data_IF_723472555740
#
_entry.id   IF_723472555740
#
_cell.length_a   1.000
_cell.length_b   1.000
_cell.length_c   1.000
_cell.angle_alpha   90.00
_cell.angle_beta   90.00
_cell.angle_gamma   90.00
#
_symmetry.space_group_name_H-M   'P 1'
#
loop_
_entity.id
_entity.type
_entity.pdbx_description
1 polymer ?
#
# COMPACT_ATOMS: atom_id res chain seq x y z
N UNK A 1 -10.92 -19.10 5.66
CA UNK A 1 -10.00 -20.03 5.80
C UNK A 1 -8.48 -19.48 4.92
N UNK A 2 -8.73 -19.02 3.19
CA UNK A 2 -7.43 -18.88 2.71
C UNK A 2 -6.19 -17.89 3.70
N UNK A 3 -6.51 -16.81 4.13
CA UNK A 3 -5.89 -16.26 5.38
C UNK A 3 -5.76 -16.82 6.24
N UNK A 4 -6.23 -17.97 6.98
CA UNK A 4 -5.63 -18.62 8.08
C UNK A 4 -4.84 -19.62 8.00
N UNK A 5 -4.88 -20.31 6.87
CA UNK A 5 -3.89 -21.21 6.06
C UNK A 5 -2.43 -20.41 5.77
N UNK A 6 -2.71 -19.03 5.00
CA UNK A 6 -1.43 -18.38 4.68
C UNK A 6 -0.39 -18.03 5.70
N UNK A 7 -1.77 -17.82 6.61
CA UNK A 7 -0.37 -17.73 8.26
C UNK A 7 -0.33 -18.69 8.89
N UNK A 8 -1.03 -20.25 9.49
CA UNK A 8 -0.17 -21.11 9.24
C UNK A 8 0.76 -21.93 8.55
N UNK A 9 0.95 -21.24 7.45
CA UNK A 9 2.67 -22.11 6.41
C UNK A 9 3.17 -20.72 6.65
N UNK A 10 3.50 -19.54 6.75
CA UNK A 10 3.95 -18.56 6.89
C UNK A 10 4.43 -17.87 5.50
N UNK A 11 3.58 -18.11 4.93
CA UNK A 11 3.07 -16.86 3.41
C UNK A 11 2.66 -15.67 4.02
N UNK A 12 3.55 -14.54 3.29
CA UNK A 12 2.97 -13.77 3.18
C UNK A 12 1.87 -13.08 2.26
N UNK A 13 0.79 -12.34 2.87
CA UNK A 13 -0.50 -11.88 2.03
C UNK A 13 0.07 -10.61 1.63
N UNK A 14 -0.16 -10.71 0.06
CA UNK A 14 -0.08 -9.00 -0.08
C UNK A 14 -1.31 -8.67 -0.58
N UNK A 15 -1.66 -7.59 -0.45
CA UNK A 15 -3.15 -6.66 -0.09
C UNK A 15 -3.36 -5.49 -1.37
N UNK A 16 -2.04 -5.50 -1.97
CA UNK A 16 -2.42 -4.66 -3.48
C UNK A 16 -3.39 -5.64 -4.57
N UNK A 17 -3.83 -4.69 -5.06
CA UNK A 17 -4.87 -4.98 -6.16
C UNK A 17 -6.54 -5.40 -4.94
N UNK A 18 -6.27 -5.90 -3.82
CA UNK A 18 -7.33 -5.81 -3.24
C UNK A 18 -8.12 -4.93 -2.73
N UNK A 19 -9.70 -4.92 -2.87
CA UNK A 19 -10.69 -4.31 -2.51
C UNK A 19 -10.80 -3.90 -1.04
N UNK A 20 -11.50 -2.63 -0.78
CA UNK A 20 -10.96 -1.95 0.45
C UNK A 20 -11.76 -2.73 1.88
N UNK A 21 -13.27 -3.56 1.08
CA UNK A 21 -13.43 -4.72 1.59
C UNK A 21 -12.77 -6.11 1.91
N UNK A 22 -12.24 -6.26 0.96
CA UNK A 22 -10.96 -7.28 1.52
C UNK A 22 -9.93 -7.27 1.74
N UNK A 23 -9.59 -5.66 1.90
CA UNK A 23 -7.90 -5.17 2.44
C UNK A 23 -8.76 -5.27 4.35
N UNK A 24 -10.31 -4.86 4.59
CA UNK A 24 -10.55 -4.94 6.18
C UNK A 24 -10.86 -6.80 6.11
N UNK A 25 -11.32 -7.38 5.47
CA UNK A 25 -11.45 -9.03 6.00
C UNK A 25 -9.85 -9.46 6.39
N UNK A 26 -8.56 -9.20 5.64
CA UNK A 26 -7.86 -9.38 5.93
C UNK A 26 -7.05 -9.04 7.20
N UNK A 27 -7.25 -7.86 7.59
CA UNK A 27 -6.85 -6.84 8.30
C UNK A 27 -7.42 -7.56 9.55
N UNK A 28 -8.88 -7.72 9.90
CA UNK A 28 -9.27 -8.69 10.95
C UNK A 28 -9.13 -9.65 10.81
N UNK A 29 -8.61 -10.74 10.20
CA UNK A 29 -7.82 -12.23 10.31
C UNK A 29 -6.82 -12.37 10.27
N UNK A 30 -6.00 -11.23 9.36
CA UNK A 30 -4.70 -11.91 9.93
C UNK A 30 -4.05 -11.87 11.36
N UNK A 31 -2.79 -12.94 11.73
CA UNK A 31 -2.24 -12.43 12.79
C UNK A 31 -0.62 -12.40 12.35
N UNK A 32 -0.20 -11.71 11.54
CA UNK A 32 0.64 -11.50 10.52
C UNK A 32 0.62 -10.08 9.66
N UNK A 33 1.88 -9.14 9.81
CA UNK A 33 1.90 -7.97 9.38
C UNK A 33 1.01 -7.83 7.84
N UNK A 34 0.54 -6.44 8.05
CA UNK A 34 -0.13 -6.03 6.79
C UNK A 34 0.91 -5.49 5.48
N UNK A 35 0.75 -6.28 4.44
CA UNK A 35 1.84 -6.00 3.31
C UNK A 35 1.17 -5.52 1.99
N UNK A 36 1.49 -4.41 1.38
CA UNK A 36 1.06 -4.43 0.31
C UNK A 36 2.28 -3.53 -0.48
N UNK A 37 2.41 -4.50 -1.51
CA UNK A 37 4.08 -5.16 -2.36
C UNK A 37 4.19 -3.90 -3.32
N UNK A 38 2.61 -3.11 -3.57
CA UNK A 38 3.31 -2.58 -4.97
C UNK A 38 2.09 -1.21 -4.87
N UNK A 39 1.79 -0.16 -4.23
CA UNK A 39 0.52 0.62 -3.94
C UNK A 39 0.88 2.00 -3.22
N UNK A 40 0.55 2.68 -3.57
CA UNK A 40 0.85 4.27 -3.35
C UNK A 40 -0.12 5.20 -2.46
N UNK A 41 0.27 6.21 -2.11
CA UNK A 41 -0.98 6.75 -1.58
C UNK A 41 -2.04 7.55 -2.44
N UNK A 42 -3.25 7.21 -1.42
CA UNK A 42 -4.54 7.64 -2.30
C UNK A 42 -4.66 9.35 -2.26
N UNK A 43 -4.49 9.79 -1.15
CA UNK A 43 -4.56 11.30 -0.53
C UNK A 43 -3.51 12.11 -1.70
N UNK A 44 -2.62 11.48 -2.53
CA UNK A 44 -1.44 12.31 -3.49
C UNK A 44 -1.96 11.78 -5.27
N UNK A 45 -2.67 10.57 -5.26
CA UNK A 45 -3.35 10.27 -6.31
C UNK A 45 -4.56 9.35 -6.12
N UNK A 46 -5.84 9.91 -6.42
CA UNK A 46 -7.42 9.13 -5.70
C UNK A 46 -7.77 8.48 -7.05
N UNK A 47 -6.52 7.01 -7.28
CA UNK A 47 -6.63 6.08 -7.60
C UNK A 47 -7.58 4.68 -6.74
N UNK A 48 -8.48 4.07 -6.79
CA UNK A 48 -8.39 2.71 -5.87
C UNK A 48 -7.74 1.77 -5.83
N UNK A 49 -6.63 1.48 -6.64
CA UNK A 49 -5.28 1.10 -6.57
C UNK A 49 -4.32 1.54 -4.96
N UNK A 50 -4.80 2.49 -4.53
CA UNK A 50 -3.43 3.40 -4.23
C UNK A 50 -4.09 3.30 -2.61
N UNK A 51 -3.49 3.12 -1.40
CA UNK A 51 -4.01 3.30 -0.12
C UNK A 51 -4.67 4.54 0.48
N UNK A 52 -5.85 4.16 1.14
CA UNK A 52 -6.10 5.67 1.83
C UNK A 52 -5.78 5.31 3.27
N UNK A 53 -5.94 6.61 4.09
CA UNK A 53 -4.85 6.86 5.40
C UNK A 53 -5.40 6.16 6.32
N UNK A 54 -6.42 5.22 6.39
CA UNK A 54 -6.86 4.44 7.22
C UNK A 54 -6.46 3.31 7.07
N UNK A 55 -6.05 2.73 5.39
CA UNK A 55 -4.86 1.54 5.15
C UNK A 55 -4.16 1.55 5.69
N UNK A 56 -3.34 2.74 5.39
CA UNK A 56 -1.96 3.14 6.19
C UNK A 56 -1.96 3.29 7.22
N UNK A 57 -2.81 3.02 8.06
CA UNK A 57 -2.73 3.51 9.69
C UNK A 57 -3.08 1.94 10.23
N UNK A 58 -3.99 1.32 9.79
CA UNK A 58 -4.03 -0.22 9.44
C UNK A 58 -2.39 -0.91 9.52
N UNK A 59 -2.09 -0.57 8.47
CA UNK A 59 -0.23 -1.24 8.01
C UNK A 59 0.36 -0.86 8.99
N UNK A 60 0.83 0.19 9.40
CA UNK A 60 1.37 0.57 10.65
C UNK A 60 1.19 -0.04 11.74
N UNK A 61 0.01 0.11 12.22
CA UNK A 61 -0.53 -0.80 13.68
C UNK A 61 0.10 -2.44 13.48
N UNK A 62 0.05 -2.50 12.59
CA UNK A 62 0.28 -4.18 12.11
C UNK A 62 1.90 -4.24 12.02
N UNK A 63 2.69 -3.59 12.15
CA UNK A 63 4.15 -3.25 11.78
C UNK A 63 4.83 -3.66 10.21
N UNK A 64 3.25 -3.18 9.22
CA UNK A 64 3.49 -4.15 8.02
C UNK A 64 4.72 -3.22 7.39
N UNK A 65 4.04 -3.20 5.77
CA UNK A 65 5.46 -2.57 4.56
C UNK A 65 4.20 -2.29 3.62
N UNK A 66 4.47 -1.32 2.97
CA UNK A 66 4.06 -0.51 1.78
C UNK A 66 5.30 -0.31 0.81
N UNK A 67 5.36 -1.02 -0.43
CA UNK A 67 6.45 -0.75 -1.34
C UNK A 67 5.37 -0.12 -2.48
N UNK A 68 6.43 0.91 -2.60
CA UNK A 68 6.32 2.00 -3.78
C UNK A 68 5.82 1.47 -5.21
N UNK A 69 4.73 1.93 -5.85
CA UNK A 69 4.50 1.88 -6.95
C UNK A 69 5.09 2.68 -8.45
N UNK A 70 5.76 1.87 -9.25
CA UNK A 70 6.25 3.00 -10.37
C UNK A 70 5.62 3.22 -11.06
N UNK A 71 4.09 2.79 -11.53
CA UNK A 71 3.26 3.24 -12.53
C UNK A 71 2.50 3.87 -12.36
N UNK A 72 3.01 5.36 -14.12
CA UNK A 72 2.26 6.37 -13.52
C UNK A 72 1.27 6.41 -13.70
N UNK A 73 0.60 6.07 -13.53
CA UNK A 73 -1.35 6.44 -13.49
C UNK A 73 -1.61 5.98 -11.70
N UNK A 74 -0.90 5.66 -10.91
CA UNK A 74 -0.81 5.39 -9.53
C UNK A 74 -0.07 6.84 -8.81
N UNK A 75 0.94 7.21 -9.15
CA UNK A 75 1.53 8.19 -8.71
C UNK A 75 1.36 10.38 -9.23
N UNK A 76 0.85 10.35 -10.74
CA UNK A 76 0.01 11.04 -10.78
C UNK A 76 -1.03 11.43 -10.45
N UNK A 77 -1.49 12.93 -9.52
CA UNK A 77 -2.64 13.29 -9.11
C UNK A 77 -4.14 13.01 -9.94
N UNK A 78 -3.78 12.97 -11.77
CA UNK A 78 -4.31 13.24 -12.74
C UNK A 78 -4.64 11.64 -13.36
N UNK A 79 -4.34 11.00 -12.57
CA UNK A 79 -4.36 9.69 -13.58
C UNK A 79 -3.79 8.97 -14.58
N UNK A 80 -3.27 10.07 -15.03
CA UNK A 80 -2.76 9.96 -16.50
C UNK A 80 -1.56 8.57 -16.64
N UNK A 81 -1.76 8.25 -17.72
CA UNK A 81 -0.33 7.10 -18.27
C UNK A 81 0.46 7.36 -19.16
N UNK A 82 1.31 8.93 -18.64
CA UNK A 82 2.14 9.91 -19.85
C UNK A 82 3.45 9.01 -18.95
N UNK A 83 4.12 9.05 -19.05
CA UNK A 83 5.49 8.34 -18.99
C UNK A 83 6.47 9.49 -17.86
N UNK A 84 6.20 10.72 -18.87
CA UNK A 84 6.82 11.99 -18.60
C UNK A 84 6.19 12.88 -16.75
N UNK A 85 7.15 11.53 -16.05
CA UNK A 85 6.73 12.42 -14.86
C UNK A 85 7.98 12.52 -13.95
N UNK A 86 8.16 13.73 -13.61
CA UNK A 86 9.10 14.19 -12.52
C UNK A 86 9.26 13.13 -11.33
N UNK A 87 10.88 13.30 -11.17
CA UNK A 87 10.99 12.09 -10.01
C UNK A 87 10.36 12.84 -8.67
N UNK A 88 10.15 13.76 -8.52
CA UNK A 88 9.61 14.82 -7.51
C UNK A 88 8.38 14.16 -7.16
N UNK A 89 7.61 13.61 -8.08
CA UNK A 89 6.08 12.82 -7.76
C UNK A 89 6.53 12.05 -6.96
N UNK A 90 7.63 10.94 -7.29
CA UNK A 90 7.53 9.58 -6.91
C UNK A 90 8.10 9.53 -5.10
N UNK A 91 9.45 10.76 -4.86
CA UNK A 91 9.49 11.20 -4.09
C UNK A 91 8.51 11.86 -2.89
N UNK A 92 7.33 12.57 -3.44
CA UNK A 92 6.59 13.06 -2.84
C UNK A 92 6.02 11.61 -2.11
N UNK A 93 5.26 10.61 -3.04
CA UNK A 93 4.71 9.53 -2.83
C UNK A 93 5.81 8.87 -1.45
N UNK A 94 7.18 8.71 -1.35
CA UNK A 94 7.72 8.33 -0.58
C UNK A 94 7.56 9.19 0.87
N UNK A 95 7.93 10.34 0.66
CA UNK A 95 7.45 11.36 1.63
C UNK A 95 6.39 11.01 2.75
N UNK A 96 5.47 11.06 1.56
CA UNK A 96 3.56 11.00 2.74
C UNK A 96 4.14 9.11 2.83
N UNK A 97 3.99 8.23 2.06
CA UNK A 97 4.41 7.05 3.23
C UNK A 97 4.92 7.25 4.35
N UNK A 98 6.66 7.57 4.20
CA UNK A 98 7.28 7.47 5.07
C UNK A 98 6.61 8.27 6.56
N UNK A 99 6.08 9.36 6.45
CA UNK A 99 4.96 10.43 7.43
C UNK A 99 3.90 9.59 8.27
N UNK A 100 3.33 8.73 7.40
CA UNK A 100 2.44 7.86 7.63
C UNK A 100 2.49 6.52 8.30
N UNK A 101 3.12 5.81 7.80
CA UNK A 101 3.64 4.60 8.32
C UNK A 101 5.01 4.33 8.83
N UNK A 102 6.11 5.19 8.58
CA UNK A 102 7.07 5.17 9.53
C UNK A 102 8.21 4.97 8.49
N UNK A 103 9.32 5.53 8.80
CA UNK A 103 10.70 4.73 7.59
C UNK A 103 10.89 3.29 7.41
N UNK A 104 10.68 2.55 8.24
CA UNK A 104 11.60 1.67 8.48
C UNK A 104 10.02 0.42 8.02
N UNK A 105 9.03 1.11 7.11
CA UNK A 105 7.59 0.34 7.00
C UNK A 105 7.22 0.90 5.54
N UNK A 106 8.66 1.24 4.53
CA UNK A 106 8.25 1.41 3.40
C UNK A 106 10.07 0.99 2.53
N UNK A 107 9.08 0.93 1.24
CA UNK A 107 10.18 0.61 -0.14
C UNK A 107 9.97 0.67 -1.56
N UNK A 108 10.50 -0.25 -1.87
CA UNK A 108 10.75 0.27 -3.64
C UNK A 108 10.31 -1.78 -4.26
#
# INVERSE_FOLDING_TARGET
>A
ELVKTCNGLGIMIDLSHLNERGFWDVAELSNAPLVATHSNAHALCPTPRNLTDEQLAAIKDSAGMVGLNFAVGFLREDGQRNPEVPLEVLVKHIDYLVARVGIDHVGL
#
